data_IF_374327048735
#
_entry.id   IF_374327048735
#
_cell.length_a   1.000
_cell.length_b   1.000
_cell.length_c   1.000
_cell.angle_alpha   90.00
_cell.angle_beta   90.00
_cell.angle_gamma   90.00
#
_symmetry.space_group_name_H-M   'P 1'
#
loop_
_entity.id
_entity.type
_entity.pdbx_description
1 polymer ?
#
# COMPACT_ATOMS: atom_id res chain seq x y z
N UNK A 1 29.78 -11.16 38.50
CA UNK A 1 30.71 -9.70 37.55
C UNK A 1 30.76 -10.85 36.55
N UNK A 2 29.86 -11.14 35.58
CA UNK A 2 29.93 -10.04 34.19
C UNK A 2 28.82 -10.65 33.53
N UNK A 3 27.58 -9.33 33.10
CA UNK A 3 26.51 -9.62 32.30
C UNK A 3 26.97 -9.50 31.09
N UNK A 4 26.31 -10.70 29.79
CA UNK A 4 26.55 -10.18 28.63
C UNK A 4 25.07 -10.84 28.06
N UNK A 5 24.95 -9.88 27.23
CA UNK A 5 22.86 -9.55 27.06
C UNK A 5 22.41 -10.49 26.19
N UNK A 6 21.11 -11.30 26.35
CA UNK A 6 20.11 -11.12 25.25
C UNK A 6 19.99 -10.66 23.56
N UNK A 7 20.58 -11.49 22.85
CA UNK A 7 20.48 -10.76 21.37
C UNK A 7 19.32 -9.41 21.42
N UNK A 8 19.49 -8.89 21.31
CA UNK A 8 18.65 -7.57 21.06
C UNK A 8 17.82 -8.42 19.59
N UNK A 9 16.27 -8.42 19.97
CA UNK A 9 15.57 -8.54 19.07
C UNK A 9 15.67 -7.00 18.15
N UNK A 10 16.20 -7.10 16.84
CA UNK A 10 16.83 -6.80 15.97
C UNK A 10 15.40 -6.63 15.35
N UNK A 11 14.51 -6.17 16.16
CA UNK A 11 12.66 -5.43 15.95
C UNK A 11 13.07 -4.25 15.01
N UNK A 12 13.32 -3.99 13.63
CA UNK A 12 13.21 -3.31 12.88
C UNK A 12 12.47 -2.49 13.69
N UNK A 13 12.62 -0.97 13.46
CA UNK A 13 12.44 0.26 14.38
C UNK A 13 10.44 0.51 13.32
N UNK A 14 9.68 0.28 13.72
CA UNK A 14 8.49 0.64 13.50
C UNK A 14 8.61 1.69 12.99
N UNK A 15 9.15 1.96 11.47
CA UNK A 15 9.52 2.93 10.44
C UNK A 15 7.94 3.26 9.72
N UNK A 16 7.22 4.06 10.65
CA UNK A 16 5.61 4.52 9.97
C UNK A 16 5.17 3.55 8.93
N UNK A 17 4.18 2.52 9.71
CA UNK A 17 3.51 2.18 8.46
C UNK A 17 3.16 2.47 7.20
N UNK A 18 3.75 3.05 6.51
CA UNK A 18 3.51 3.55 4.91
C UNK A 18 3.36 5.12 4.90
N UNK A 19 4.09 5.49 4.06
CA UNK A 19 3.83 7.07 3.87
C UNK A 19 2.13 6.99 2.60
N UNK A 20 1.89 8.44 2.57
CA UNK A 20 0.88 8.48 1.67
C UNK A 20 0.37 7.46 1.06
N UNK A 21 -0.79 6.48 1.25
CA UNK A 21 -1.60 6.20 -0.07
C UNK A 21 -2.00 6.83 -1.44
N UNK A 22 -0.88 5.98 -2.26
CA UNK A 22 -1.33 7.48 -4.19
C UNK A 22 -1.47 6.05 -4.56
N UNK A 23 -2.24 6.17 -5.77
CA UNK A 23 -2.83 5.91 -6.81
C UNK A 23 -2.71 5.77 -8.18
N UNK A 24 -1.74 5.21 -8.66
CA UNK A 24 -1.29 5.37 -9.85
C UNK A 24 -2.06 4.50 -11.12
N UNK A 25 -2.00 4.99 -12.33
CA UNK A 25 -2.60 4.79 -13.41
C UNK A 25 -1.89 4.71 -14.48
N UNK A 26 -1.08 3.26 -15.32
CA UNK A 26 -0.20 3.00 -16.68
C UNK A 26 -1.31 2.44 -17.10
N UNK A 27 -0.96 2.65 -18.56
CA UNK A 27 -0.69 1.60 -19.23
C UNK A 27 -0.25 0.31 -19.35
N UNK A 28 -0.63 -0.85 -19.90
CA UNK A 28 -0.23 -2.04 -19.91
C UNK A 28 0.80 -2.21 -20.63
N UNK A 29 2.06 -2.71 -20.25
CA UNK A 29 2.72 -3.06 -21.50
C UNK A 29 2.77 -3.88 -22.56
N UNK A 30 2.03 -4.99 -22.08
CA UNK A 30 1.77 -5.89 -23.35
C UNK A 30 0.51 -5.85 -23.80
N UNK A 31 -0.33 -5.11 -23.90
CA UNK A 31 -1.40 -4.34 -24.32
C UNK A 31 -1.51 -3.26 -23.90
N UNK A 32 -1.30 -2.06 -25.26
CA UNK A 32 -1.31 -0.24 -25.36
C UNK A 32 -2.76 -0.42 -25.23
N UNK A 33 -4.27 -0.86 -25.56
CA UNK A 33 -5.32 -0.78 -24.79
C UNK A 33 -5.72 -0.70 -23.70
N UNK A 34 -5.22 -1.29 -23.42
CA UNK A 34 -5.30 -1.44 -21.65
C UNK A 34 -4.56 -0.52 -20.75
N UNK A 35 -5.16 -0.45 -19.23
CA UNK A 35 -4.78 -0.02 -18.15
C UNK A 35 -4.56 -0.64 -16.86
N UNK A 36 -3.57 -0.31 -16.18
CA UNK A 36 -3.70 -0.94 -14.75
C UNK A 36 -3.39 -0.12 -13.61
N UNK A 37 -3.58 -0.68 -12.50
CA UNK A 37 -4.05 0.09 -11.42
C UNK A 37 -2.70 -0.45 -10.46
N UNK A 38 -2.10 0.86 -9.95
CA UNK A 38 -1.24 0.27 -8.58
C UNK A 38 -1.37 1.04 -7.45
N UNK A 39 -2.06 1.08 -6.08
CA UNK A 39 -1.64 1.34 -4.47
C UNK A 39 -0.17 1.30 -4.25
N UNK A 40 0.06 2.77 -3.97
CA UNK A 40 1.53 2.47 -3.20
C UNK A 40 1.02 3.12 -2.25
N UNK A 41 2.17 2.56 -0.70
CA UNK A 41 2.26 3.25 0.49
C UNK A 41 3.63 3.83 0.20
N UNK A 42 3.79 5.53 -0.24
CA UNK A 42 4.89 5.70 -0.25
C UNK A 42 5.62 4.85 -1.62
N UNK A 43 6.99 4.47 -1.28
CA UNK A 43 7.68 3.33 -2.64
C UNK A 43 7.24 1.89 -2.86
N UNK A 44 6.52 2.00 -2.16
CA UNK A 44 5.95 0.03 -1.73
C UNK A 44 4.82 -0.24 -2.30
N UNK A 45 4.44 -0.63 -3.33
CA UNK A 45 3.36 -1.31 -3.72
C UNK A 45 2.11 -2.16 -2.40
N UNK A 46 1.55 -1.53 -2.26
CA UNK A 46 0.30 -2.67 -1.51
C UNK A 46 -0.51 -3.17 -2.66
N UNK A 47 -1.20 -2.77 -3.66
CA UNK A 47 -2.12 -3.46 -3.79
C UNK A 47 -1.83 -3.14 -5.34
N UNK A 48 -2.64 -4.30 -6.23
CA UNK A 48 -2.40 -3.73 -7.75
C UNK A 48 -3.68 -4.41 -8.55
N UNK A 49 -3.93 -3.51 -9.42
CA UNK A 49 -5.18 -4.22 -10.22
C UNK A 49 -4.66 -6.24 -10.82
N UNK A 50 -5.61 -6.74 -10.36
CA UNK A 50 -5.70 -8.01 -10.64
C UNK A 50 -5.67 -8.66 -12.01
N UNK A 51 -6.16 -7.65 -13.33
CA UNK A 51 -6.19 -7.59 -14.47
C UNK A 51 -5.88 -6.11 -15.23
N UNK A 52 -5.86 -5.89 -16.75
CA UNK A 52 -5.81 -4.91 -17.10
C UNK A 52 -6.95 -4.48 -17.53
N UNK A 53 -7.50 -3.16 -17.52
CA UNK A 53 -8.53 -2.59 -17.54
C UNK A 53 -8.71 -1.91 -19.47
N UNK A 54 -10.26 -2.65 -19.80
CA UNK A 54 -9.84 -1.59 -21.22
C UNK A 54 -9.56 -0.15 -21.39
N UNK A 55 -9.75 0.80 -20.49
CA UNK A 55 -9.98 2.07 -20.42
C UNK A 55 -9.16 2.46 -19.50
N UNK A 56 -8.88 4.07 -19.07
CA UNK A 56 -7.93 4.54 -18.25
C UNK A 56 -8.61 5.07 -16.90
N UNK A 57 -9.84 5.75 -17.23
CA UNK A 57 -11.20 6.20 -16.20
C UNK A 57 -11.41 4.72 -15.35
N UNK A 58 -12.08 3.96 -16.06
CA UNK A 58 -12.26 2.17 -15.74
C UNK A 58 -10.92 2.08 -14.69
N UNK A 59 -9.72 2.43 -15.11
CA UNK A 59 -8.61 2.11 -13.96
C UNK A 59 -8.36 2.62 -12.65
N UNK A 60 -8.81 4.24 -12.86
CA UNK A 60 -9.00 5.28 -12.22
C UNK A 60 -10.06 5.04 -10.99
N UNK A 61 -11.43 4.62 -11.46
CA UNK A 61 -12.43 4.46 -10.54
C UNK A 61 -12.24 3.11 -9.74
N UNK A 62 -11.64 2.16 -10.38
CA UNK A 62 -11.67 1.15 -9.58
C UNK A 62 -10.09 0.87 -8.27
N UNK A 63 -9.42 1.61 -9.20
CA UNK A 63 -8.09 2.10 -8.47
C UNK A 63 -8.62 2.92 -6.70
N UNK A 64 -9.80 4.49 -7.17
CA UNK A 64 -10.12 5.11 -6.26
C UNK A 64 -11.00 4.29 -4.85
N UNK A 65 -11.91 3.63 -5.58
CA UNK A 65 -12.34 2.44 -4.86
C UNK A 65 -11.40 1.47 -3.78
N UNK A 66 -10.42 0.50 -4.39
CA UNK A 66 -9.34 0.05 -3.77
C UNK A 66 -8.43 1.00 -2.76
N UNK A 67 -8.32 2.43 -3.08
CA UNK A 67 -7.54 3.54 -2.19
C UNK A 67 -8.48 3.57 -1.25
N UNK A 68 -9.64 3.90 -1.29
CA UNK A 68 -11.07 4.06 -0.18
C UNK A 68 -10.77 2.86 0.98
N UNK A 69 -11.09 1.67 0.39
CA UNK A 69 -11.00 0.65 0.76
C UNK A 69 -9.56 0.40 2.47
N UNK A 70 -8.33 0.35 1.49
CA UNK A 70 -7.38 0.29 1.81
C UNK A 70 -7.10 1.97 3.26
N UNK A 71 -7.90 2.76 2.89
CA UNK A 71 -7.99 3.94 3.66
C UNK A 71 -8.52 3.97 4.91
N UNK A 72 -9.26 3.13 4.78
CA UNK A 72 -10.40 2.27 5.42
C UNK A 72 -9.90 1.49 6.78
N UNK A 73 -9.13 0.39 6.22
CA UNK A 73 -8.45 -0.43 7.10
C UNK A 73 -7.38 0.23 7.60
N UNK A 74 -6.46 0.91 7.24
CA UNK A 74 -5.35 1.92 8.14
C UNK A 74 -5.47 2.27 9.65
N UNK A 75 -7.07 2.86 9.19
CA UNK A 75 -8.24 3.65 10.18
C UNK A 75 -8.33 2.26 11.10
N UNK A 76 -9.19 1.40 11.04
CA UNK A 76 -9.51 0.56 11.83
C UNK A 76 -8.66 -0.05 12.40
N UNK A 77 -6.78 -0.68 11.88
CA UNK A 77 -5.56 -1.07 12.53
C UNK A 77 -4.93 -0.38 13.59
N UNK A 78 -5.43 1.17 13.20
CA UNK A 78 -4.82 1.67 14.67
C UNK A 78 -5.70 1.87 15.98
N UNK A 79 -5.52 0.90 16.34
CA UNK A 79 -5.95 1.93 17.97
C UNK A 79 -6.11 2.40 18.38
N UNK A 80 -7.17 3.24 18.93
CA UNK A 80 -7.20 4.36 19.71
C UNK A 80 -6.33 4.39 20.85
N UNK A 81 -4.89 5.12 20.63
CA UNK A 81 -3.99 5.00 21.99
C UNK A 81 -5.37 5.19 23.15
N UNK A 82 -4.63 4.45 24.18
CA UNK A 82 -5.26 4.94 25.63
C UNK A 82 -4.90 6.32 25.95
N UNK A 83 -5.44 7.09 25.86
CA UNK A 83 -5.08 8.12 27.18
C UNK A 83 -4.85 7.89 28.64
#
# INVERSE_FOLDING_TARGET
MTRDPTPAQNTPPAEETGGPLTLQVEPCPEDAGRYRWTLRAGLHPVRTAPYALPDAEAAWVQGRAALAEAAALQRDTTPAAPH
#
